data_IF_571992665561
#
_entry.id   IF_571992665561
#
_cell.length_a   1.000
_cell.length_b   1.000
_cell.length_c   1.000
_cell.angle_alpha   90.00
_cell.angle_beta   90.00
_cell.angle_gamma   90.00
#
_symmetry.space_group_name_H-M   'P 1'
#
loop_
_entity.id
_entity.type
_entity.pdbx_description
1 polymer ?
#
# COMPACT_ATOMS: atom_id res chain seq x y z
N UNK A 1 -67.15 111.05 -44.10
CA UNK A 1 -65.66 110.64 -43.70
C UNK A 1 -66.12 109.44 -42.66
N UNK A 2 -66.93 108.49 -43.31
CA UNK A 2 -67.36 107.28 -41.81
C UNK A 2 -67.26 105.80 -42.66
N UNK A 3 -66.92 105.36 -43.79
CA UNK A 3 -66.50 104.29 -44.17
C UNK A 3 -64.80 103.81 -43.79
N UNK A 4 -64.00 104.41 -43.13
CA UNK A 4 -62.84 103.95 -42.09
C UNK A 4 -63.19 103.31 -41.19
N UNK A 5 -64.06 103.77 -40.00
CA UNK A 5 -64.32 103.37 -39.24
C UNK A 5 -64.75 101.75 -38.85
N UNK A 6 -65.40 101.47 -39.76
CA UNK A 6 -65.82 99.95 -39.45
C UNK A 6 -65.12 98.74 -39.82
N UNK A 7 -64.33 98.89 -40.84
CA UNK A 7 -62.88 98.17 -41.18
C UNK A 7 -62.44 98.14 -40.25
N UNK A 8 -61.63 99.03 -39.26
CA UNK A 8 -60.79 98.76 -38.51
C UNK A 8 -61.23 98.39 -37.38
N UNK A 9 -62.53 98.45 -36.80
CA UNK A 9 -63.06 97.90 -35.61
C UNK A 9 -63.60 96.48 -35.87
N UNK A 10 -64.12 95.97 -37.38
CA UNK A 10 -63.73 94.37 -37.85
C UNK A 10 -62.11 93.54 -37.95
N UNK A 11 -61.29 94.36 -37.78
CA UNK A 11 -60.06 93.78 -37.93
C UNK A 11 -59.43 93.63 -36.62
N UNK A 12 -59.57 94.67 -35.47
CA UNK A 12 -59.69 94.22 -34.63
C UNK A 12 -60.34 93.39 -33.77
N UNK A 13 -61.26 93.06 -33.85
CA UNK A 13 -62.34 92.21 -33.40
C UNK A 13 -61.98 90.59 -34.45
N UNK A 14 -61.31 90.91 -35.28
CA UNK A 14 -60.84 89.54 -36.27
C UNK A 14 -59.35 89.12 -35.34
N UNK A 15 -59.08 89.87 -35.17
CA UNK A 15 -57.25 89.71 -34.66
C UNK A 15 -57.34 89.68 -33.14
N UNK A 16 -58.80 89.75 -32.36
CA UNK A 16 -58.47 89.84 -31.22
C UNK A 16 -59.59 87.91 -30.81
N UNK A 17 -59.96 87.46 -31.54
CA UNK A 17 -60.51 86.10 -31.95
C UNK A 17 -59.60 85.14 -32.48
N UNK A 18 -58.54 85.83 -33.44
CA UNK A 18 -57.35 84.48 -33.59
C UNK A 18 -55.80 84.60 -32.52
N UNK A 19 -55.99 85.68 -31.74
CA UNK A 19 -55.27 85.57 -30.26
C UNK A 19 -56.33 84.72 -29.85
N UNK A 20 -57.22 84.83 -29.19
CA UNK A 20 -58.02 83.67 -28.17
C UNK A 20 -58.20 82.44 -28.59
N UNK A 21 -58.27 82.21 -29.77
CA UNK A 21 -58.05 80.62 -30.47
C UNK A 21 -56.64 80.07 -30.62
N UNK A 22 -55.25 81.08 -30.45
CA UNK A 22 -54.46 80.57 -30.14
C UNK A 22 -53.59 80.19 -28.76
N UNK A 23 -54.52 81.53 -28.43
CA UNK A 23 -53.92 81.09 -26.62
C UNK A 23 -55.11 80.26 -25.99
N UNK A 24 -56.16 80.13 -26.22
CA UNK A 24 -57.09 78.22 -26.04
C UNK A 24 -56.30 77.01 -26.79
N UNK A 25 -55.54 77.25 -27.56
CA UNK A 25 -54.58 75.86 -27.96
C UNK A 25 -53.31 75.93 -27.89
N UNK A 26 -52.61 76.69 -27.20
CA UNK A 26 -51.34 76.87 -26.41
C UNK A 26 -51.87 76.01 -24.95
N UNK A 27 -53.00 76.25 -24.85
CA UNK A 27 -53.15 76.23 -23.23
C UNK A 27 -54.02 74.75 -23.14
N UNK A 28 -54.43 73.88 -24.71
CA UNK A 28 -54.67 72.88 -24.45
C UNK A 28 -53.75 71.87 -24.95
N UNK A 29 -52.61 72.32 -25.74
CA UNK A 29 -51.46 71.64 -25.94
C UNK A 29 -50.50 71.47 -24.73
N UNK A 30 -50.76 72.16 -24.11
CA UNK A 30 -49.87 72.91 -22.84
C UNK A 30 -50.55 71.49 -21.68
N UNK A 31 -51.59 71.85 -21.42
CA UNK A 31 -52.42 70.43 -20.82
C UNK A 31 -52.48 69.14 -21.09
N UNK A 32 -52.07 68.85 -22.64
CA UNK A 32 -51.86 67.85 -23.43
C UNK A 32 -50.78 67.29 -22.74
N UNK A 33 -49.71 68.10 -23.18
CA UNK A 33 -48.42 67.59 -22.90
C UNK A 33 -47.83 67.51 -21.33
N UNK A 34 -48.67 67.95 -20.48
CA UNK A 34 -48.29 68.52 -18.91
C UNK A 34 -49.07 67.08 -18.48
N UNK A 35 -50.01 66.12 -18.77
CA UNK A 35 -50.87 65.33 -18.61
C UNK A 35 -49.88 63.99 -19.18
N UNK A 36 -49.18 64.24 -20.31
CA UNK A 36 -48.33 63.12 -20.81
C UNK A 36 -47.09 62.73 -20.35
N UNK A 37 -47.00 63.90 -19.91
CA UNK A 37 -45.34 64.20 -18.72
C UNK A 37 -45.94 63.80 -17.91
N UNK A 38 -47.00 63.80 -16.87
CA UNK A 38 -47.06 63.61 -15.53
C UNK A 38 -47.42 61.88 -15.56
N UNK A 39 -47.54 61.66 -16.93
CA UNK A 39 -48.00 60.00 -16.98
C UNK A 39 -47.17 59.14 -17.47
N UNK A 40 -45.78 59.44 -18.01
CA UNK A 40 -44.48 59.00 -18.20
C UNK A 40 -43.81 59.15 -17.04
N UNK A 41 -43.82 60.00 -16.08
CA UNK A 41 -42.67 60.37 -14.72
C UNK A 41 -43.95 59.37 -13.82
N UNK A 42 -45.28 58.75 -13.92
CA UNK A 42 -45.36 57.82 -13.20
C UNK A 42 -45.86 56.08 -13.53
N UNK A 43 -45.42 56.37 -15.20
CA UNK A 43 -44.52 55.22 -15.71
C UNK A 43 -43.03 55.19 -15.31
N UNK A 44 -42.42 55.91 -15.26
CA UNK A 44 -40.88 55.86 -15.00
C UNK A 44 -40.96 55.92 -13.44
N UNK A 45 -41.59 56.09 -12.50
CA UNK A 45 -41.07 55.65 -11.19
C UNK A 45 -41.63 54.23 -10.64
N UNK A 46 -43.02 53.83 -11.44
CA UNK A 46 -43.85 52.14 -11.35
C UNK A 46 -42.62 51.44 -12.07
N UNK A 47 -41.77 51.69 -13.12
CA UNK A 47 -41.05 50.76 -13.73
C UNK A 47 -39.33 51.16 -12.76
N UNK A 48 -39.42 52.15 -12.03
CA UNK A 48 -37.93 52.43 -10.98
C UNK A 48 -38.05 50.96 -9.73
N UNK A 49 -39.73 51.43 -9.27
CA UNK A 49 -40.01 50.53 -8.22
C UNK A 49 -39.62 49.18 -8.36
N UNK A 50 -39.89 48.46 -9.97
CA UNK A 50 -40.20 47.14 -10.16
C UNK A 50 -38.64 47.02 -10.69
N UNK A 51 -37.81 47.56 -10.74
CA UNK A 51 -36.64 47.28 -11.43
C UNK A 51 -35.62 47.50 -9.68
N UNK A 52 -36.34 47.97 -8.59
CA UNK A 52 -35.90 47.71 -7.34
C UNK A 52 -36.25 46.40 -7.09
N UNK A 53 -37.40 46.61 -7.38
CA UNK A 53 -38.26 44.97 -6.37
C UNK A 53 -37.32 43.64 -7.13
N UNK A 54 -36.99 43.78 -8.12
CA UNK A 54 -36.54 42.52 -8.51
C UNK A 54 -35.05 42.79 -8.47
N UNK A 55 -34.04 43.82 -8.26
CA UNK A 55 -33.11 43.92 -7.68
C UNK A 55 -32.76 43.09 -6.11
N UNK A 56 -33.75 43.46 -5.34
CA UNK A 56 -33.62 43.32 -3.79
C UNK A 56 -34.31 41.41 -4.46
N UNK A 57 -34.65 40.75 -5.10
CA UNK A 57 -35.17 39.31 -5.12
C UNK A 57 -33.69 38.83 -5.52
N UNK A 58 -33.14 39.28 -6.63
CA UNK A 58 -31.70 38.62 -7.25
C UNK A 58 -30.56 39.15 -6.03
N UNK A 59 -30.82 39.92 -5.47
CA UNK A 59 -29.66 40.15 -4.11
C UNK A 59 -29.91 39.28 -2.85
N UNK A 60 -31.18 38.75 -2.74
CA UNK A 60 -31.60 37.63 -1.92
C UNK A 60 -31.61 36.36 -2.14
N UNK A 61 -31.85 35.99 -3.45
CA UNK A 61 -31.32 34.99 -4.34
C UNK A 61 -30.05 34.48 -4.40
N UNK A 62 -28.84 35.58 -4.51
CA UNK A 62 -27.51 35.31 -4.31
C UNK A 62 -27.16 34.73 -3.16
N UNK A 63 -27.55 35.46 -2.25
CA UNK A 63 -27.31 35.20 -0.20
C UNK A 63 -27.56 34.03 -0.22
N UNK A 64 -28.70 33.74 -0.46
CA UNK A 64 -29.12 32.44 -0.03
C UNK A 64 -28.69 31.09 -1.01
N UNK A 65 -27.93 31.33 -2.31
CA UNK A 65 -27.45 30.85 -3.15
C UNK A 65 -25.83 30.72 -2.55
N UNK A 66 -25.13 31.61 -2.13
CA UNK A 66 -24.29 31.88 -1.35
C UNK A 66 -24.16 30.83 0.33
N UNK A 67 -24.97 31.14 0.86
CA UNK A 67 -25.10 30.20 1.99
C UNK A 67 -25.24 28.55 2.14
N UNK A 68 -26.06 28.34 0.22
CA UNK A 68 -25.78 26.74 -0.06
C UNK A 68 -25.00 26.19 -0.32
N UNK A 69 -23.93 27.16 -1.00
CA UNK A 69 -22.60 26.85 -1.06
C UNK A 69 -21.87 26.38 -0.20
N UNK A 70 -21.82 27.22 1.71
CA UNK A 70 -21.13 27.59 2.41
C UNK A 70 -21.37 26.01 2.81
N UNK A 71 -23.07 25.66 3.40
CA UNK A 71 -23.45 24.41 3.45
C UNK A 71 -22.83 23.44 2.98
N UNK A 72 -22.71 23.41 1.54
CA UNK A 72 -22.25 22.32 0.27
C UNK A 72 -20.94 22.09 0.73
N UNK A 73 -19.92 22.93 0.70
CA UNK A 73 -18.25 22.99 1.31
C UNK A 73 -18.17 22.08 2.77
N UNK A 74 -18.96 23.00 3.76
CA UNK A 74 -18.84 21.91 4.88
C UNK A 74 -19.40 20.51 4.64
N UNK A 75 -20.42 19.97 4.02
CA UNK A 75 -20.95 18.79 3.75
C UNK A 75 -20.05 17.62 2.81
N UNK A 76 -18.91 18.27 1.98
CA UNK A 76 -17.64 17.66 1.73
C UNK A 76 -16.62 18.06 2.47
N UNK A 77 -16.62 18.62 3.27
CA UNK A 77 -15.24 18.83 4.33
C UNK A 77 -15.71 17.02 5.33
N UNK A 78 -16.97 17.39 5.92
CA UNK A 78 -17.12 16.16 6.40
C UNK A 78 -17.32 14.90 5.52
N UNK A 79 -17.42 14.54 4.79
CA UNK A 79 -17.56 13.39 4.10
C UNK A 79 -15.73 13.14 3.41
N UNK A 80 -15.05 14.45 3.46
CA UNK A 80 -13.53 13.67 3.28
C UNK A 80 -13.37 13.15 4.60
N UNK A 81 -13.68 14.14 5.23
CA UNK A 81 -13.21 13.61 6.98
C UNK A 81 -13.77 12.12 6.85
N UNK A 82 -14.67 11.60 6.80
CA UNK A 82 -15.39 10.22 7.24
C UNK A 82 -14.70 9.44 5.94
N UNK A 83 -14.05 9.87 4.89
CA UNK A 83 -13.41 8.38 4.02
C UNK A 83 -12.23 8.57 4.23
N UNK A 84 -11.48 9.57 4.50
CA UNK A 84 -10.33 9.50 5.40
C UNK A 84 -10.44 8.43 6.34
N UNK A 85 -11.15 8.75 7.44
CA UNK A 85 -11.17 7.88 8.19
C UNK A 85 -11.89 6.05 8.54
N UNK A 86 -12.55 6.14 6.98
CA UNK A 86 -13.02 4.89 6.48
C UNK A 86 -11.65 4.28 5.76
N UNK A 87 -11.10 4.86 5.06
CA UNK A 87 -9.65 4.21 4.57
C UNK A 87 -8.85 3.66 5.16
N UNK A 88 -8.58 4.16 7.01
CA UNK A 88 -7.61 3.99 8.05
C UNK A 88 -8.12 3.12 8.66
N UNK A 89 -9.33 2.71 9.19
CA UNK A 89 -10.21 1.47 9.22
C UNK A 89 -9.68 0.81 8.30
N UNK A 90 -9.91 0.49 7.40
CA UNK A 90 -9.98 -0.54 6.08
C UNK A 90 -8.39 -0.99 6.71
N UNK A 91 -7.17 -0.06 6.21
CA UNK A 91 -5.82 -0.41 6.50
C UNK A 91 -5.81 -1.05 7.87
N UNK A 92 -6.17 -0.78 8.74
CA UNK A 92 -6.58 -1.74 10.19
C UNK A 92 -7.14 -2.65 10.01
N UNK A 93 -7.88 -3.12 9.88
CA UNK A 93 -8.31 -4.55 8.97
C UNK A 93 -7.65 -4.95 8.31
N UNK A 94 -6.88 -4.80 7.26
CA UNK A 94 -6.55 -5.24 6.32
C UNK A 94 -5.20 -6.18 7.18
N UNK A 95 -4.26 -5.27 8.45
CA UNK A 95 -3.13 -5.40 9.18
C UNK A 95 -3.84 -6.55 9.97
N UNK A 96 -4.97 -6.13 10.73
CA UNK A 96 -5.55 -8.17 11.71
C UNK A 96 -5.84 -9.06 10.74
N UNK A 97 -6.17 -8.51 9.53
CA UNK A 97 -6.30 -9.76 8.56
C UNK A 97 -5.38 -10.84 8.04
N UNK A 98 -4.03 -9.81 8.05
CA UNK A 98 -2.62 -10.43 8.01
C UNK A 98 -2.19 -10.67 8.74
N UNK A 99 -2.47 -10.38 10.42
CA UNK A 99 -1.90 -10.66 11.48
C UNK A 99 -2.47 -12.30 11.93
N UNK A 100 -3.41 -12.23 11.52
CA UNK A 100 -4.48 -13.45 11.66
C UNK A 100 -4.35 -14.94 10.79
N UNK A 101 -3.77 -14.25 9.87
CA UNK A 101 -3.37 -15.07 8.68
C UNK A 101 -2.46 -16.30 9.32
N UNK A 102 -1.46 -14.94 9.37
CA UNK A 102 0.53 -15.27 9.96
C UNK A 102 0.23 -17.04 11.07
N UNK A 103 -0.91 -16.36 12.18
CA UNK A 103 -1.72 -16.87 13.01
C UNK A 103 -2.12 -18.36 12.75
N UNK A 104 -2.84 -18.69 11.72
CA UNK A 104 -3.15 -19.91 11.16
C UNK A 104 -2.73 -20.48 10.35
N UNK A 105 -1.69 -19.95 9.31
CA UNK A 105 -1.13 -20.85 8.32
C UNK A 105 -0.21 -20.47 8.55
N UNK A 106 0.37 -20.20 9.61
CA UNK A 106 2.37 -20.25 9.90
C UNK A 106 2.64 -18.97 8.82
N UNK A 107 4.06 -18.83 9.87
CA UNK A 107 4.39 -17.78 9.37
C UNK A 107 6.58 -18.11 9.55
N UNK A 108 7.24 -17.48 9.21
CA UNK A 108 8.82 -17.43 9.12
C UNK A 108 9.40 -18.63 8.93
N UNK A 109 10.44 -18.71 9.78
CA UNK A 109 11.59 -19.77 9.61
C UNK A 109 12.06 -20.64 10.64
N UNK A 110 13.08 -22.23 10.61
CA UNK A 110 13.56 -22.73 11.81
C UNK A 110 14.96 -22.61 11.66
N UNK A 111 15.85 -22.54 12.45
CA UNK A 111 16.93 -22.67 12.62
C UNK A 111 17.89 -24.06 12.94
N UNK A 112 18.84 -24.78 12.90
CA UNK A 112 18.98 -25.63 13.85
C UNK A 112 20.05 -25.25 14.80
N UNK A 113 20.28 -25.86 15.82
CA UNK A 113 21.27 -25.47 16.47
C UNK A 113 22.16 -26.52 17.62
N UNK A 114 22.89 -25.94 17.94
CA UNK A 114 23.40 -27.24 18.96
C UNK A 114 23.78 -27.40 20.34
N UNK A 115 23.57 -28.13 20.89
CA UNK A 115 23.35 -27.97 22.58
C UNK A 115 24.42 -29.19 22.74
N UNK A 116 25.70 -28.96 22.95
CA UNK A 116 26.72 -30.49 23.88
C UNK A 116 25.80 -30.58 25.18
N UNK A 117 26.02 -31.63 25.34
CA UNK A 117 25.78 -32.34 26.70
C UNK A 117 27.25 -32.84 27.14
N UNK A 118 28.48 -33.10 26.52
CA UNK A 118 29.95 -33.51 27.35
C UNK A 118 30.74 -32.74 26.11
N UNK A 119 32.19 -33.17 27.00
CA UNK A 119 33.11 -32.77 25.47
C UNK A 119 33.10 -33.58 23.98
N UNK A 120 32.26 -34.69 23.71
CA UNK A 120 32.76 -35.72 22.53
C UNK A 120 30.82 -35.43 22.53
N UNK A 121 30.09 -35.00 22.56
CA UNK A 121 28.30 -35.62 22.62
C UNK A 121 27.62 -34.32 22.81
N UNK A 122 26.88 -33.98 21.30
CA UNK A 122 26.14 -32.86 21.37
C UNK A 122 24.93 -33.32 20.68
N UNK A 123 23.47 -32.51 20.77
CA UNK A 123 22.45 -32.67 20.81
C UNK A 123 22.12 -31.60 18.99
N UNK A 124 21.14 -32.05 18.25
CA UNK A 124 20.91 -30.98 17.27
C UNK A 124 19.47 -30.72 17.88
N UNK A 125 19.03 -29.49 17.96
CA UNK A 125 17.61 -28.65 18.29
C UNK A 125 17.35 -27.26 17.14
N UNK A 126 16.51 -27.68 17.22
CA UNK A 126 15.06 -26.87 16.03
C UNK A 126 14.31 -25.77 17.32
N UNK A 127 14.31 -25.12 16.16
CA UNK A 127 14.55 -23.73 17.22
C UNK A 127 13.64 -22.23 16.04
N UNK A 128 12.19 -22.60 16.38
CA UNK A 128 11.40 -21.04 15.89
C UNK A 128 12.33 -20.22 15.98
N UNK A 129 12.23 -19.07 14.69
CA UNK A 129 12.77 -17.89 14.50
C UNK A 129 11.49 -17.04 14.15
N UNK A 130 10.12 -17.54 14.30
CA UNK A 130 9.09 -16.67 14.24
C UNK A 130 7.67 -16.83 15.93
N UNK A 131 7.33 -15.56 15.81
CA UNK A 131 6.30 -15.12 16.70
C UNK A 131 5.18 -15.87 16.25
N UNK A 132 5.42 -16.65 15.30
CA UNK A 132 4.19 -17.20 14.86
C UNK A 132 3.84 -18.82 14.62
N UNK A 133 3.12 -19.69 14.80
CA UNK A 133 3.81 -21.06 14.44
C UNK A 133 4.00 -21.22 12.73
N UNK A 134 4.86 -22.21 12.88
CA UNK A 134 5.45 -22.76 11.53
C UNK A 134 4.79 -24.69 11.38
N UNK A 135 4.17 -24.95 10.43
CA UNK A 135 3.33 -25.85 10.27
C UNK A 135 4.04 -26.53 8.97
N UNK A 136 3.57 -27.85 8.97
CA UNK A 136 4.05 -28.70 7.70
C UNK A 136 5.46 -28.91 7.62
N UNK A 137 6.56 -29.08 8.70
CA UNK A 137 7.96 -28.84 8.29
C UNK A 137 8.61 -29.90 8.24
N UNK A 138 9.43 -30.65 7.43
CA UNK A 138 10.32 -31.48 7.13
C UNK A 138 11.26 -30.92 6.98
N UNK A 139 12.21 -31.82 7.60
CA UNK A 139 14.22 -31.44 7.89
C UNK A 139 14.47 -32.99 7.59
N UNK A 140 15.94 -31.87 6.69
CA UNK A 140 16.41 -33.36 5.98
C UNK A 140 17.72 -32.61 6.41
N UNK A 141 18.56 -33.37 6.27
CA UNK A 141 19.83 -33.62 7.80
C UNK A 141 21.37 -34.81 6.31
N UNK A 142 21.72 -33.83 6.38
CA UNK A 142 22.86 -34.65 5.47
C UNK A 142 24.48 -34.37 6.19
N UNK A 143 25.51 -35.22 6.12
CA UNK A 143 26.43 -35.13 6.91
C UNK A 143 27.49 -34.74 5.52
N UNK A 144 28.48 -33.61 5.64
CA UNK A 144 29.33 -33.56 4.51
C UNK A 144 30.13 -34.60 4.28
N UNK A 145 30.76 -34.80 4.98
CA UNK A 145 31.44 -36.67 4.70
C UNK A 145 30.96 -37.43 4.12
N UNK A 146 29.48 -37.84 4.21
CA UNK A 146 28.59 -38.71 3.45
C UNK A 146 28.54 -38.40 2.08
N UNK A 147 28.09 -36.74 1.53
CA UNK A 147 27.59 -36.28 0.66
C UNK A 147 29.45 -36.13 0.00
N UNK A 148 30.25 -35.96 0.71
CA UNK A 148 31.81 -36.08 -0.38
C UNK A 148 32.18 -37.47 -1.02
N UNK A 149 31.20 -38.77 0.01
CA UNK A 149 31.90 -39.97 -1.23
C UNK A 149 30.72 -40.28 -2.58
N UNK A 150 29.84 -39.31 -2.66
CA UNK A 150 29.54 -38.93 -4.09
C UNK A 150 29.76 -38.71 -5.42
N UNK A 151 29.85 -39.80 -6.38
CA UNK A 151 30.23 -38.97 -7.75
C UNK A 151 30.18 -37.69 -8.42
N UNK A 152 31.64 -37.03 -8.53
CA UNK A 152 30.97 -35.93 -8.92
C UNK A 152 31.47 -35.88 -11.10
N UNK A 153 30.68 -35.25 -11.41
CA UNK A 153 30.69 -35.28 -12.72
C UNK A 153 30.84 -34.12 -13.55
N UNK A 154 31.87 -33.59 -14.48
CA UNK A 154 31.82 -32.25 -14.85
C UNK A 154 30.99 -31.46 -15.98
N UNK A 155 30.07 -31.04 -15.59
CA UNK A 155 29.20 -30.49 -16.14
C UNK A 155 29.42 -28.87 -16.81
N UNK A 156 29.46 -28.63 -18.02
CA UNK A 156 30.11 -26.92 -18.54
C UNK A 156 30.88 -26.74 -17.60
N UNK A 157 32.28 -27.19 -17.68
CA UNK A 157 33.52 -26.99 -16.09
C UNK A 157 32.94 -26.79 -14.80
N UNK A 158 31.72 -27.26 -14.73
CA UNK A 158 31.60 -27.32 -13.23
C UNK A 158 31.35 -28.53 -12.49
N UNK A 159 32.10 -28.74 -11.58
CA UNK A 159 31.74 -30.08 -10.48
C UNK A 159 30.39 -30.27 -10.03
N UNK A 160 29.47 -31.23 -10.47
CA UNK A 160 28.61 -31.15 -9.92
C UNK A 160 28.23 -32.83 -9.64
N UNK A 161 27.45 -32.89 -8.10
CA UNK A 161 27.22 -34.26 -7.87
C UNK A 161 25.87 -34.46 -8.21
N UNK A 162 25.65 -35.86 -8.37
CA UNK A 162 24.33 -36.31 -9.02
C UNK A 162 23.35 -36.38 -7.72
N UNK A 163 21.83 -36.05 -8.50
CA UNK A 163 21.15 -35.45 -7.67
C UNK A 163 20.84 -37.21 -6.64
N UNK A 164 20.48 -38.30 -7.45
CA UNK A 164 20.23 -39.90 -7.32
C UNK A 164 21.56 -39.97 -5.71
N UNK A 165 22.61 -39.84 -5.86
CA UNK A 165 23.59 -40.05 -5.05
C UNK A 165 23.31 -39.33 -3.60
N UNK A 166 23.00 -37.25 -4.12
CA UNK A 166 22.61 -36.75 -2.78
C UNK A 166 20.91 -37.12 -1.96
N UNK A 167 20.56 -37.22 -2.82
CA UNK A 167 19.18 -37.50 -2.24
C UNK A 167 19.09 -38.73 -1.19
N UNK A 168 19.99 -40.19 -1.27
CA UNK A 168 20.35 -40.91 -0.30
C UNK A 168 21.68 -40.78 0.62
N UNK A 169 21.77 -39.65 0.68
CA UNK A 169 22.68 -38.85 2.28
C UNK A 169 21.67 -38.30 2.77
N UNK A 170 20.41 -37.76 2.56
CA UNK A 170 19.37 -37.25 2.86
C UNK A 170 19.11 -38.20 4.13
N UNK A 171 18.71 -37.91 5.61
CA UNK A 171 18.26 -38.41 6.36
C UNK A 171 16.98 -37.58 6.72
N UNK A 172 15.93 -37.65 6.61
CA UNK A 172 14.60 -36.90 6.98
C UNK A 172 14.26 -36.91 8.71
N UNK A 173 14.33 -36.11 9.11
CA UNK A 173 14.15 -35.85 10.59
C UNK A 173 12.49 -36.30 10.83
N UNK A 174 11.54 -37.07 11.86
CA UNK A 174 10.84 -37.05 12.68
C UNK A 174 9.34 -36.60 11.74
N UNK A 175 9.39 -36.97 10.36
CA UNK A 175 8.18 -36.78 9.34
C UNK A 175 7.53 -34.98 9.12
N UNK A 176 6.50 -34.64 9.22
CA UNK A 176 5.57 -33.65 9.35
C UNK A 176 5.89 -32.93 11.12
N UNK A 177 6.12 -31.75 10.54
CA UNK A 177 6.34 -31.07 12.11
C UNK A 177 5.51 -29.76 12.23
N UNK A 178 4.96 -29.52 13.57
CA UNK A 178 4.75 -28.26 13.66
C UNK A 178 5.54 -27.52 14.73
N UNK A 179 5.90 -26.66 14.47
CA UNK A 179 6.96 -25.46 15.93
C UNK A 179 5.94 -24.52 15.87
N UNK A 180 5.64 -24.52 17.41
CA UNK A 180 5.32 -23.29 18.35
C UNK A 180 6.32 -21.95 17.89
N UNK A 181 5.34 -20.89 17.93
CA UNK A 181 5.92 -19.28 18.36
C UNK A 181 7.24 -19.55 19.27
N UNK A 182 8.82 -18.99 18.48
CA UNK A 182 9.79 -18.87 19.51
C UNK A 182 10.11 -20.15 20.53
N UNK A 183 9.96 -21.42 20.28
CA UNK A 183 10.19 -22.84 20.87
C UNK A 183 11.65 -23.52 20.38
N UNK A 184 12.22 -23.70 20.89
CA UNK A 184 13.54 -24.52 20.57
C UNK A 184 13.10 -26.15 21.62
N UNK A 185 13.31 -27.28 20.32
CA UNK A 185 13.33 -28.27 21.13
C UNK A 185 13.95 -29.38 20.03
N UNK A 186 14.58 -30.36 20.87
CA UNK A 186 15.23 -31.93 20.32
C UNK A 186 14.99 -32.06 18.88
N UNK A 187 16.11 -32.73 18.48
CA UNK A 187 15.77 -33.39 16.99
C UNK A 187 15.71 -34.81 17.28
N UNK A 188 15.30 -35.31 18.56
CA UNK A 188 15.37 -36.72 18.95
C UNK A 188 16.66 -37.33 19.11
N UNK A 189 16.57 -38.47 19.45
CA UNK A 189 17.94 -39.40 19.72
C UNK A 189 18.52 -39.49 18.82
N UNK A 190 18.04 -39.68 17.89
CA UNK A 190 18.96 -40.44 16.36
C UNK A 190 19.75 -39.31 16.03
N UNK A 191 19.75 -37.74 16.56
CA UNK A 191 20.32 -36.86 15.86
C UNK A 191 21.14 -36.31 17.10
N UNK A 192 21.32 -37.50 18.05
CA UNK A 192 22.62 -37.01 19.26
C UNK A 192 24.25 -37.97 18.54
N UNK A 193 24.87 -37.10 18.65
CA UNK A 193 26.06 -37.12 17.76
C UNK A 193 27.16 -37.76 18.51
N UNK A 194 27.54 -38.51 19.03
CA UNK A 194 29.38 -38.72 19.19
C UNK A 194 30.42 -38.61 18.49
N UNK A 195 30.89 -37.49 18.42
CA UNK A 195 32.51 -36.76 17.78
C UNK A 195 33.57 -37.88 18.15
N UNK A 196 34.30 -39.33 17.60
CA UNK A 196 35.41 -39.61 17.63
C UNK A 196 36.25 -38.87 18.08
N UNK A 197 37.57 -39.17 19.26
CA UNK A 197 38.84 -38.66 19.40
C UNK A 197 39.13 -37.83 18.70
N UNK A 198 39.50 -38.41 17.41
CA UNK A 198 40.20 -37.92 16.81
C UNK A 198 39.23 -37.00 15.54
N UNK A 199 38.29 -36.44 15.55
CA UNK A 199 37.13 -35.55 15.08
C UNK A 199 37.22 -34.14 15.59
N UNK A 200 37.68 -33.36 14.97
CA UNK A 200 37.32 -32.11 15.39
C UNK A 200 36.60 -31.29 15.17
N UNK A 201 35.82 -31.51 14.23
CA UNK A 201 34.62 -30.80 13.60
C UNK A 201 33.95 -31.37 12.69
N UNK A 202 32.95 -31.34 12.94
CA UNK A 202 31.66 -32.53 11.13
C UNK A 202 31.10 -31.29 10.91
N UNK A 203 30.98 -31.34 9.57
CA UNK A 203 29.93 -30.45 8.49
C UNK A 203 28.54 -30.77 8.63
N UNK A 204 27.43 -30.20 8.53
CA UNK A 204 26.47 -30.69 8.24
C UNK A 204 25.64 -29.53 8.04
N UNK A 205 24.52 -30.22 6.92
CA UNK A 205 23.77 -29.59 5.61
C UNK A 205 22.15 -29.90 6.20
N UNK A 206 21.56 -29.12 6.63
CA UNK A 206 19.94 -29.20 6.73
C UNK A 206 19.21 -28.63 5.37
N UNK A 207 18.18 -28.98 5.23
CA UNK A 207 17.06 -28.25 4.35
C UNK A 207 15.81 -28.47 4.77
N UNK A 208 15.15 -27.56 5.57
CA UNK A 208 14.14 -27.37 6.34
C UNK A 208 12.81 -26.79 5.43
N UNK A 209 11.71 -27.23 4.71
CA UNK A 209 10.94 -27.61 3.94
C UNK A 209 9.57 -26.97 5.16
N UNK A 210 8.74 -25.91 4.38
CA UNK A 210 7.53 -25.61 5.64
C UNK A 210 6.86 -25.61 4.18
N UNK A 211 5.72 -25.19 4.70
CA UNK A 211 4.76 -24.84 3.55
C UNK A 211 5.13 -23.56 2.54
N UNK A 212 5.63 -22.75 2.77
CA UNK A 212 5.62 -21.53 2.50
C UNK A 212 7.34 -20.89 1.81
N UNK A 213 8.19 -21.83 2.58
CA UNK A 213 9.20 -21.35 1.81
C UNK A 213 10.19 -23.03 2.03
N UNK A 214 11.22 -22.54 2.05
CA UNK A 214 12.57 -23.78 2.13
C UNK A 214 13.90 -23.01 2.55
N UNK A 215 14.04 -23.32 3.36
CA UNK A 215 14.96 -23.00 4.50
C UNK A 215 16.17 -23.80 4.00
N UNK A 216 17.60 -23.26 3.97
CA UNK A 216 18.76 -23.95 4.13
C UNK A 216 19.90 -23.64 4.76
N UNK A 217 20.36 -24.83 5.67
CA UNK A 217 21.42 -24.31 6.78
C UNK A 217 22.74 -25.03 6.73
N UNK A 218 23.74 -24.29 6.55
CA UNK A 218 25.34 -25.20 6.51
C UNK A 218 25.37 -24.54 8.00
N UNK A 219 26.52 -25.86 8.46
CA UNK A 219 26.54 -25.75 9.65
C UNK A 219 27.98 -26.36 9.93
N UNK A 220 28.94 -25.64 10.96
CA UNK A 220 30.36 -26.22 11.38
C UNK A 220 30.20 -26.28 12.82
N UNK A 221 30.06 -27.39 13.27
CA UNK A 221 30.18 -27.71 14.64
C UNK A 221 31.83 -28.04 15.19
N UNK A 222 32.32 -27.21 16.22
CA UNK A 222 33.58 -27.65 16.01
C UNK A 222 33.34 -28.28 17.77
N UNK A 223 34.20 -29.50 18.21
CA UNK A 223 34.60 -29.58 19.55
C UNK A 223 35.33 -28.82 19.83
N UNK A 224 36.33 -27.90 19.21
CA UNK A 224 37.42 -27.10 20.13
C UNK A 224 36.52 -25.03 20.35
N UNK A 225 36.58 -25.49 22.07
CA UNK A 225 35.54 -24.42 22.14
C UNK A 225 34.09 -24.88 22.32
N UNK A 226 33.91 -25.58 21.65
CA UNK A 226 32.35 -26.20 21.48
C UNK A 226 31.54 -25.51 20.64
N UNK A 227 31.91 -24.88 19.73
CA UNK A 227 31.25 -24.07 18.56
C UNK A 227 30.30 -24.34 17.24
N UNK A 228 29.86 -23.43 17.29
CA UNK A 228 28.43 -24.45 16.27
C UNK A 228 28.36 -22.98 15.15
N UNK A 229 29.31 -23.22 14.48
CA UNK A 229 29.00 -21.84 13.35
C UNK A 229 28.33 -22.14 12.42
N UNK A 230 27.21 -21.27 11.60
CA UNK A 230 25.96 -21.50 10.18
C UNK A 230 25.93 -19.94 9.61
N UNK A 231 25.53 -20.24 8.85
CA UNK A 231 24.73 -19.82 7.77
C UNK A 231 23.46 -20.20 7.17
N UNK A 232 22.28 -19.16 6.87
CA UNK A 232 20.90 -19.80 6.54
C UNK A 232 20.79 -18.80 5.66
N UNK A 233 20.03 -19.30 4.77
CA UNK A 233 19.28 -18.65 3.18
C UNK A 233 17.64 -19.17 3.25
N UNK A 234 17.71 -18.18 2.79
CA UNK A 234 15.73 -18.79 1.53
C UNK A 234 16.27 -19.08 0.43
N UNK A 235 15.56 -19.98 -0.16
CA UNK A 235 16.02 -20.01 -1.25
C UNK A 235 14.05 -19.41 -1.90
N UNK A 236 14.89 -18.62 -3.02
CA UNK A 236 13.79 -17.70 -3.90
C UNK A 236 14.21 -17.98 -5.44
N UNK A 237 12.95 -18.25 -5.90
CA UNK A 237 12.92 -18.41 -7.16
C UNK A 237 14.45 -19.14 -7.95
N UNK A 238 14.99 -19.98 -7.20
CA UNK A 238 16.39 -20.21 -7.63
C UNK A 238 17.70 -19.54 -7.67
N UNK A 239 17.59 -18.58 -6.75
CA UNK A 239 18.73 -17.37 -6.32
C UNK A 239 18.09 -18.16 -4.62
N UNK A 240 19.33 -17.50 -3.83
CA UNK A 240 19.67 -17.60 -2.38
C UNK A 240 20.06 -15.80 -1.75
N UNK A 241 18.61 -16.25 -0.43
CA UNK A 241 18.89 -14.89 -0.14
C UNK A 241 19.47 -15.21 1.68
N UNK A 242 20.34 -14.71 2.13
CA UNK A 242 21.20 -14.82 3.32
C UNK A 242 20.63 -14.29 4.11
N UNK A 243 19.41 -15.02 4.67
CA UNK A 243 18.50 -14.31 5.96
C UNK A 243 18.95 -14.45 7.73
N UNK A 244 20.49 -15.51 7.59
CA UNK A 244 21.04 -15.39 8.86
C UNK A 244 22.38 -16.18 8.82
N UNK A 245 23.20 -15.76 9.69
CA UNK A 245 24.61 -15.95 10.04
C UNK A 245 25.12 -15.83 11.55
N UNK A 246 25.95 -17.17 12.06
CA UNK A 246 26.68 -16.41 13.25
C UNK A 246 28.46 -15.85 12.78
N UNK A 247 28.02 -14.94 13.59
CA UNK A 247 29.02 -13.20 13.33
C UNK A 247 30.81 -13.97 13.47
N UNK A 248 31.26 -15.17 13.64
CA UNK A 248 32.03 -15.56 14.17
C UNK A 248 33.36 -15.22 12.27
N UNK A 249 34.44 -14.71 12.59
CA UNK A 249 35.58 -14.53 11.23
C UNK A 249 36.03 -15.85 11.19
N UNK A 250 35.01 -16.93 10.11
CA UNK A 250 35.04 -18.13 9.84
C UNK A 250 35.29 -17.70 8.22
N UNK A 251 36.38 -17.83 7.39
CA UNK A 251 36.78 -16.88 6.36
C UNK A 251 35.25 -17.76 5.54
N UNK A 252 34.58 -16.57 4.50
CA UNK A 252 34.11 -17.33 3.13
C UNK A 252 34.45 -18.28 2.69
N UNK A 253 35.72 -18.43 2.57
CA UNK A 253 36.05 -19.74 1.48
C UNK A 253 35.42 -20.55 2.03
N UNK A 254 35.36 -20.79 2.97
CA UNK A 254 34.81 -22.17 3.97
C UNK A 254 33.32 -23.06 3.77
N UNK A 255 32.52 -21.84 3.82
CA UNK A 255 31.23 -21.63 3.45
C UNK A 255 31.07 -21.49 1.95
N UNK A 256 31.66 -20.77 1.13
CA UNK A 256 31.92 -21.05 -0.14
C UNK A 256 31.89 -22.37 -0.63
N UNK A 257 32.90 -23.00 -0.56
CA UNK A 257 33.22 -24.47 -0.36
C UNK A 257 31.78 -25.69 -0.67
N UNK A 258 31.59 -25.62 0.79
CA UNK A 258 30.61 -26.04 0.85
C UNK A 258 29.09 -25.44 -0.01
N UNK A 259 28.89 -24.59 0.50
CA UNK A 259 27.98 -23.63 -0.97
C UNK A 259 27.94 -23.98 -2.45
N UNK A 260 29.29 -24.59 -2.25
CA UNK A 260 29.31 -24.80 -4.14
C UNK A 260 28.80 -26.11 -4.63
N UNK A 261 28.79 -27.17 -3.52
CA UNK A 261 28.29 -28.19 -3.77
C UNK A 261 26.59 -27.96 -3.71
N UNK A 262 26.14 -26.94 -2.75
CA UNK A 262 24.56 -26.82 -2.78
C UNK A 262 24.22 -25.97 -3.87
N UNK A 263 24.72 -24.71 -4.08
CA UNK A 263 24.08 -24.01 -5.31
C UNK A 263 24.07 -25.00 -6.54
N UNK A 264 24.56 -26.25 -6.56
CA UNK A 264 24.50 -26.68 -8.13
C UNK A 264 23.69 -27.60 -8.29
N UNK A 265 23.16 -28.13 -7.02
CA UNK A 265 22.12 -29.44 -6.31
C UNK A 265 20.32 -28.78 -7.02
N UNK A 266 20.62 -27.39 -6.40
CA UNK A 266 19.43 -26.75 -6.51
C UNK A 266 18.95 -25.94 -7.38
N UNK A 267 20.05 -26.02 -8.55
CA UNK A 267 20.33 -25.78 -9.84
C UNK A 267 19.48 -26.79 -10.73
N UNK A 268 19.94 -28.01 -10.38
CA UNK A 268 18.97 -29.20 -11.22
C UNK A 268 18.21 -29.77 -10.97
N UNK A 269 17.67 -29.22 -9.32
CA UNK A 269 16.01 -29.30 -9.31
C UNK A 269 15.01 -28.44 -10.05
N UNK A 270 15.85 -26.92 -10.42
CA UNK A 270 14.61 -26.11 -10.27
C UNK A 270 14.29 -26.54 -11.74
N UNK A 271 15.42 -27.01 -12.87
CA UNK A 271 15.80 -27.72 -14.24
C UNK A 271 14.50 -28.90 -14.26
N UNK A 272 14.21 -29.21 -13.50
CA UNK A 272 13.61 -30.60 -13.49
C UNK A 272 12.28 -30.53 -13.09
N UNK A 273 11.45 -29.63 -12.80
CA UNK A 273 10.62 -28.71 -12.60
C UNK A 273 9.73 -28.11 -13.87
N UNK A 274 10.02 -27.78 -14.72
CA UNK A 274 9.40 -27.64 -16.32
C UNK A 274 9.45 -28.80 -17.07
#
# INVERSE_FOLDING_TARGET
MEAKHYIIASIIVLVALAAGILSAWQYLDGKKSEKESDKLQQELSAVQKEVLQKTEEVVTAQEKSLQKNDELIRAQSENNKLSMELIETQNQLNQLQGETLKQVIGDGWLRINVEWNNENEFELMVESMSQYPIYETSIFVYEQADVDKCPMDKVNGENVISKSCFDKCAREFGGLLTMNPMKKRPLGKDYRKKLLEEDTEIEMFFTIHNKHNTIVQYSIISKDGYKHFYRIFEVEEGAYKQIASDNYNIPNSRFEQAFYHFGKELRLTSKDIN
#
